data_IF_773849966587
#
_entry.id   IF_773849966587
#
_cell.length_a   1.000
_cell.length_b   1.000
_cell.length_c   1.000
_cell.angle_alpha   90.00
_cell.angle_beta   90.00
_cell.angle_gamma   90.00
#
_symmetry.space_group_name_H-M   'P 1'
#
loop_
_entity.id
_entity.type
_entity.pdbx_description
1 polymer ?
#
# COMPACT_ATOMS: atom_id res chain seq x y z
N UNK A 1 3.17 12.87 27.80
CA UNK A 1 4.26 11.25 27.55
C UNK A 1 4.47 11.65 26.89
N UNK A 2 5.69 12.29 26.99
CA UNK A 2 7.18 12.42 25.44
C UNK A 2 7.79 11.39 25.57
N UNK A 3 7.66 10.21 24.51
CA UNK A 3 8.78 10.20 23.73
C UNK A 3 9.73 10.62 23.68
N UNK A 4 10.77 10.36 24.52
CA UNK A 4 12.00 11.26 24.15
C UNK A 4 12.39 10.62 23.39
N UNK A 5 13.89 11.44 22.39
CA UNK A 5 13.94 11.40 21.40
C UNK A 5 15.28 10.17 21.59
N UNK A 6 14.86 8.89 21.18
CA UNK A 6 16.62 8.51 22.08
C UNK A 6 17.54 8.30 21.02
N UNK A 7 17.37 8.79 19.89
CA UNK A 7 18.57 9.17 18.87
C UNK A 7 18.94 10.64 19.52
N UNK A 8 20.17 10.51 19.20
CA UNK A 8 21.60 11.83 18.89
C UNK A 8 20.86 12.45 18.02
N UNK A 9 21.31 14.30 17.71
CA UNK A 9 21.19 14.62 16.81
C UNK A 9 22.54 13.93 15.93
N UNK A 10 23.60 13.94 16.27
CA UNK A 10 24.43 12.89 15.57
C UNK A 10 24.54 11.63 15.01
N UNK A 11 23.63 11.51 15.65
CA UNK A 11 23.34 9.84 15.40
C UNK A 11 22.03 9.84 13.98
N UNK A 12 21.32 11.02 13.94
CA UNK A 12 20.67 11.01 13.00
C UNK A 12 21.17 11.49 11.65
N UNK A 13 21.83 12.70 11.89
CA UNK A 13 23.01 12.67 10.80
C UNK A 13 23.44 11.90 10.02
N UNK A 14 24.17 10.90 10.87
CA UNK A 14 24.93 9.13 10.61
C UNK A 14 24.00 9.07 9.67
N UNK A 15 22.82 8.63 10.33
CA UNK A 15 21.68 7.77 9.58
C UNK A 15 21.39 8.14 7.89
N UNK A 16 20.97 9.45 8.20
CA UNK A 16 20.63 9.96 6.84
C UNK A 16 21.73 9.90 6.14
N UNK A 17 23.24 10.44 6.48
CA UNK A 17 24.15 9.99 5.30
C UNK A 17 24.44 9.07 5.00
N UNK A 18 24.32 7.78 5.76
CA UNK A 18 24.24 6.41 5.30
C UNK A 18 23.06 6.06 4.25
N UNK A 19 22.03 6.93 4.41
CA UNK A 19 20.99 6.47 3.36
C UNK A 19 21.39 7.16 1.88
N UNK A 20 21.82 8.41 1.85
CA UNK A 20 22.18 8.92 0.89
C UNK A 20 22.46 8.40 -0.54
N UNK A 21 23.25 7.66 -0.67
CA UNK A 21 23.93 6.59 -1.66
C UNK A 21 22.82 6.12 -2.27
N UNK A 22 21.57 5.60 -1.45
CA UNK A 22 20.39 4.69 -2.00
C UNK A 22 19.72 5.59 -2.32
N UNK A 23 19.23 6.71 -1.86
CA UNK A 23 18.39 7.86 -2.51
C UNK A 23 19.32 8.17 -4.13
N UNK A 24 20.37 8.36 -3.88
CA UNK A 24 21.15 8.71 -5.23
C UNK A 24 20.97 7.60 -6.02
N UNK A 25 21.22 6.22 -6.22
CA UNK A 25 21.36 5.27 -7.02
C UNK A 25 19.74 5.26 -7.49
N UNK A 26 18.50 5.50 -6.96
CA UNK A 26 17.37 5.14 -7.28
C UNK A 26 16.58 6.57 -7.75
N UNK A 27 17.33 7.80 -7.49
CA UNK A 27 16.36 8.76 -8.31
C UNK A 27 16.19 8.99 -9.49
N UNK A 28 14.82 9.29 -9.84
CA UNK A 28 14.59 8.99 -10.91
C UNK A 28 13.52 8.10 -11.53
N UNK A 29 13.48 6.53 -10.71
CA UNK A 29 13.20 5.43 -10.71
C UNK A 29 12.26 5.33 -10.76
N UNK A 30 11.25 4.40 -11.14
CA UNK A 30 9.82 3.97 -10.85
C UNK A 30 10.01 2.72 -10.03
N UNK A 31 9.42 2.85 -8.83
CA UNK A 31 8.89 2.12 -7.94
C UNK A 31 7.31 1.43 -7.87
N UNK A 32 7.78 0.09 -8.01
CA UNK A 32 6.19 -0.77 -8.12
C UNK A 32 6.19 -1.34 -6.97
N UNK A 33 4.75 -0.21 -5.77
CA UNK A 33 4.99 -1.05 -4.56
C UNK A 33 3.49 -1.69 -4.46
N UNK A 34 3.26 -3.09 -4.05
CA UNK A 34 2.22 -3.94 -3.50
C UNK A 34 2.09 -3.49 -2.02
N UNK A 35 0.79 -2.84 -2.06
CA UNK A 35 0.01 -2.57 -1.42
C UNK A 35 -1.29 -3.42 -0.46
N UNK A 36 -1.14 -4.23 0.53
CA UNK A 36 -2.03 -4.98 0.76
C UNK A 36 -1.73 -5.57 2.54
N UNK A 37 -3.39 -6.22 2.50
CA UNK A 37 -3.18 -6.76 4.00
C UNK A 37 -3.43 -5.73 4.88
N UNK A 38 -2.43 -5.97 6.48
CA UNK A 38 -3.50 -5.03 7.33
C UNK A 38 -3.27 -3.57 7.42
N UNK A 39 -1.59 -3.71 6.24
CA UNK A 39 -1.42 -2.23 6.15
C UNK A 39 -3.16 -1.08 5.61
N UNK A 40 -4.05 -1.87 5.21
CA UNK A 40 -5.16 -1.35 4.65
C UNK A 40 -5.95 -1.37 5.16
N UNK A 41 -6.15 -1.97 6.49
CA UNK A 41 -7.38 -1.79 7.70
C UNK A 41 -6.87 -1.14 8.75
N UNK A 42 -5.73 -0.80 9.25
CA UNK A 42 -5.32 -0.14 10.53
C UNK A 42 -4.94 1.28 9.99
N UNK A 43 -5.78 2.22 10.80
CA UNK A 43 -5.26 3.65 10.46
C UNK A 43 -3.77 4.33 10.44
N UNK A 44 -3.01 3.90 11.65
CA UNK A 44 -1.89 4.35 11.98
C UNK A 44 -1.16 3.72 10.55
N UNK A 45 -0.94 2.66 10.03
CA UNK A 45 -0.26 2.11 8.90
C UNK A 45 -0.72 2.87 8.26
N UNK A 46 -1.88 3.21 7.67
CA UNK A 46 -2.35 4.21 6.34
C UNK A 46 -1.88 5.41 6.05
N UNK A 47 -1.43 6.19 7.51
CA UNK A 47 -0.85 7.28 7.55
C UNK A 47 0.44 6.89 7.55
N UNK A 48 1.11 6.23 7.98
CA UNK A 48 2.34 5.62 7.87
C UNK A 48 2.70 5.47 6.38
N UNK A 49 2.45 4.93 5.46
CA UNK A 49 2.25 4.19 4.40
C UNK A 49 2.16 5.51 3.47
N UNK A 50 1.29 6.59 3.72
CA UNK A 50 1.12 7.86 3.00
C UNK A 50 2.71 8.34 2.97
N UNK A 51 2.97 8.46 4.15
CA UNK A 51 3.61 9.86 4.60
C UNK A 51 5.12 8.65 3.95
N UNK A 52 5.27 8.00 3.59
CA UNK A 52 6.38 7.20 2.96
C UNK A 52 6.51 6.99 1.85
N UNK A 53 4.94 7.24 1.01
CA UNK A 53 4.53 7.56 -0.76
C UNK A 53 5.09 8.86 -0.80
N UNK A 54 4.99 9.71 0.30
CA UNK A 54 5.34 11.33 -0.16
C UNK A 54 6.70 11.53 0.03
N UNK A 55 7.16 11.04 1.31
CA UNK A 55 8.76 10.98 1.33
C UNK A 55 9.49 10.66 0.23
N UNK A 56 8.53 8.83 -0.89
CA UNK A 56 9.85 8.35 -1.93
C UNK A 56 9.80 9.88 -2.89
N UNK A 57 8.51 10.12 -3.21
CA UNK A 57 8.42 11.25 -4.44
C UNK A 57 9.28 12.40 -3.92
N UNK A 58 9.08 12.82 -2.78
CA UNK A 58 10.25 14.00 -2.16
C UNK A 58 11.30 14.10 -2.60
N UNK A 59 11.95 12.48 -2.90
CA UNK A 59 13.69 11.96 -2.78
C UNK A 59 14.07 11.56 -4.46
N UNK A 60 12.86 12.05 -5.40
CA UNK A 60 13.26 11.84 -6.95
C UNK A 60 12.21 10.46 -7.28
N UNK A 61 12.09 9.66 -6.29
CA UNK A 61 11.73 8.19 -6.54
C UNK A 61 9.86 8.30 -7.13
N UNK A 62 9.72 7.22 -8.01
CA UNK A 62 8.16 7.52 -8.65
C UNK A 62 7.50 6.61 -8.05
N UNK A 63 6.95 6.30 -7.35
CA UNK A 63 6.01 5.50 -6.40
C UNK A 63 5.09 5.11 -7.50
N UNK A 64 4.60 3.43 -8.18
CA UNK A 64 3.49 2.72 -8.43
C UNK A 64 2.46 2.46 -7.22
N UNK A 65 1.74 2.76 -7.10
CA UNK A 65 0.93 1.92 -5.79
C UNK A 65 -0.13 0.78 -6.49
N UNK A 66 0.19 -0.32 -6.37
CA UNK A 66 -0.70 -1.80 -6.76
C UNK A 66 -0.99 -2.26 -5.21
N UNK A 67 -2.78 -2.20 -5.44
CA UNK A 67 -3.58 -2.59 -4.00
C UNK A 67 -3.93 -3.40 -4.77
N UNK A 68 -4.28 -4.70 -3.73
CA UNK A 68 -5.04 -5.60 -3.57
C UNK A 68 -6.61 -4.91 -3.03
N UNK A 69 -7.56 -6.27 -3.78
CA UNK A 69 -9.42 -5.81 -3.72
C UNK A 69 -10.01 -7.04 -2.42
N UNK A 70 -8.94 -7.47 -1.68
CA UNK A 70 -9.28 -8.95 -0.85
C UNK A 70 -10.20 -8.65 -0.12
N UNK A 71 -10.85 -7.60 1.20
CA UNK A 71 -11.18 -7.37 2.07
C UNK A 71 -12.70 -6.63 1.44
N UNK A 72 -12.37 -6.01 0.08
CA UNK A 72 -13.77 -5.72 -0.29
C UNK A 72 -14.44 -5.97 -1.49
N UNK A 73 -13.76 -7.01 -2.05
CA UNK A 73 -14.42 -8.48 -3.02
C UNK A 73 -15.21 -8.96 -1.76
N UNK A 74 -14.53 -9.62 -0.53
CA UNK A 74 -15.56 -10.13 0.32
C UNK A 74 -16.78 -9.21 0.82
N UNK A 75 -16.42 -8.34 1.40
CA UNK A 75 -17.45 -7.46 1.64
C UNK A 75 -18.55 -7.51 0.62
N UNK A 76 -18.22 -7.33 -1.16
CA UNK A 76 -19.08 -7.50 -1.53
C UNK A 76 -19.83 -8.63 -2.28
N UNK A 77 -19.26 -10.10 -1.98
CA UNK A 77 -19.72 -11.23 -2.16
C UNK A 77 -20.66 -11.30 -1.15
N UNK A 78 -20.28 -11.53 0.39
CA UNK A 78 -20.96 -11.27 1.58
C UNK A 78 -22.72 -10.37 1.22
N UNK A 79 -22.86 -9.49 0.63
CA UNK A 79 -24.15 -8.25 0.07
C UNK A 79 -24.69 -9.45 -0.62
N UNK A 80 -23.87 -9.91 -1.74
CA UNK A 80 -24.38 -10.57 -2.84
C UNK A 80 -25.35 -12.26 -2.71
N UNK A 81 -24.65 -11.91 -0.67
CA UNK A 81 -25.37 -13.69 0.16
C UNK A 81 -24.56 -14.65 -0.90
N UNK A 82 -23.02 -14.70 -1.20
CA UNK A 82 -22.13 -15.66 -1.59
C UNK A 82 -21.26 -16.00 -0.18
N UNK A 83 -21.08 -17.14 0.27
CA UNK A 83 -20.15 -17.58 1.49
C UNK A 83 -18.54 -17.47 0.48
N UNK A 84 -18.24 -16.57 0.76
CA UNK A 84 -16.40 -17.04 0.38
C UNK A 84 -15.86 -17.58 1.41
N UNK A 85 -16.19 -19.36 1.42
CA UNK A 85 -15.15 -20.31 1.75
C UNK A 85 -13.65 -20.31 1.66
N UNK A 86 -12.65 -19.23 2.12
CA UNK A 86 -11.58 -19.15 1.14
C UNK A 86 -10.40 -19.84 2.85
N UNK A 87 -10.03 -21.02 2.23
CA UNK A 87 -9.03 -21.56 3.19
C UNK A 87 -8.15 -20.52 3.17
N UNK A 88 -6.99 -20.45 4.34
CA UNK A 88 -5.94 -19.50 4.12
C UNK A 88 -4.92 -19.48 3.53
N UNK A 89 -4.51 -21.09 2.75
CA UNK A 89 -3.12 -21.61 2.11
C UNK A 89 -3.13 -21.64 0.93
N UNK A 90 -4.58 -21.19 0.25
CA UNK A 90 -4.46 -21.07 -1.26
C UNK A 90 -5.46 -20.40 -1.91
N UNK A 91 -5.44 -19.16 -1.85
CA UNK A 91 -7.33 -17.90 -2.69
C UNK A 91 -6.69 -18.25 -3.94
N UNK A 92 -6.79 -19.36 -4.63
CA UNK A 92 -7.51 -19.71 -6.05
C UNK A 92 -8.87 -18.94 -6.33
N UNK A 93 -8.80 -17.67 -7.19
CA UNK A 93 -10.34 -17.33 -7.67
C UNK A 93 -10.82 -18.63 -8.46
N UNK A 94 -12.07 -18.47 -7.80
CA UNK A 94 -12.91 -19.22 -8.38
C UNK A 94 -13.27 -18.39 -9.64
N UNK A 95 -13.83 -19.48 -10.79
CA UNK A 95 -14.34 -18.52 -12.33
C UNK A 95 -15.17 -17.08 -12.15
N UNK A 96 -15.80 -17.07 -11.01
CA UNK A 96 -16.86 -16.13 -10.89
C UNK A 96 -16.45 -14.60 -9.91
N UNK A 97 -15.42 -15.40 -8.87
CA UNK A 97 -14.70 -14.45 -7.94
C UNK A 97 -13.86 -13.34 -8.76
N UNK A 98 -12.55 -14.06 -9.96
CA UNK A 98 -12.16 -14.16 -11.19
C UNK A 98 -13.23 -12.21 -11.95
N UNK A 99 -14.53 -12.87 -12.11
CA UNK A 99 -15.60 -11.87 -12.77
C UNK A 99 -16.19 -10.93 -11.94
N UNK A 100 -16.57 -11.28 -10.67
CA UNK A 100 -16.50 -10.05 -9.29
C UNK A 100 -15.65 -9.57 -9.36
N UNK A 101 -13.84 -9.67 -9.26
CA UNK A 101 -12.67 -8.84 -9.01
C UNK A 101 -12.62 -7.74 -10.26
N UNK A 102 -12.91 -8.73 -11.46
CA UNK A 102 -12.60 -7.41 -12.64
C UNK A 102 -13.84 -6.43 -12.83
N UNK A 103 -14.96 -6.74 -12.37
CA UNK A 103 -16.11 -6.18 -12.56
C UNK A 103 -15.78 -4.98 -10.81
N UNK A 104 -15.41 -4.94 -10.13
CA UNK A 104 -15.21 -3.97 -9.26
C UNK A 104 -14.27 -3.48 -9.26
N UNK A 105 -12.76 -3.84 -10.16
CA UNK A 105 -11.71 -2.66 -10.48
C UNK A 105 -12.53 -1.98 -11.80
N UNK A 106 -12.98 -2.58 -12.55
CA UNK A 106 -13.25 -1.74 -13.23
C UNK A 106 -14.40 -0.48 -13.21
N UNK A 107 -15.34 -0.73 -12.13
CA UNK A 107 -16.35 0.12 -11.54
C UNK A 107 -15.77 1.25 -10.43
N UNK A 108 -14.67 0.50 -9.79
CA UNK A 108 -13.49 1.76 -9.14
C UNK A 108 -12.35 2.50 -9.39
N UNK A 109 -12.20 2.35 -10.60
CA UNK A 109 -10.98 2.83 -11.57
C UNK A 109 -11.45 3.82 -12.25
N UNK A 110 -12.43 4.94 -11.92
CA UNK A 110 -12.70 5.93 -12.38
C UNK A 110 -13.34 6.95 -11.36
N UNK A 111 -12.83 7.47 -10.12
CA UNK A 111 -12.69 8.62 -9.79
C UNK A 111 -11.69 8.93 -9.35
N UNK A 112 -10.54 9.06 -11.10
CA UNK A 112 -9.55 10.09 -10.54
C UNK A 112 -9.83 11.43 -10.33
N UNK A 113 -10.38 12.08 -9.18
CA UNK A 113 -10.69 13.47 -8.62
C UNK A 113 -9.29 13.58 -7.77
N UNK A 114 -7.67 14.01 -8.81
CA UNK A 114 -7.37 14.73 -8.20
C UNK A 114 -6.76 15.80 -9.25
N UNK A 115 -7.54 16.41 -9.27
CA UNK A 115 -6.93 17.95 -9.40
C UNK A 115 -5.72 18.49 -8.15
#
# INVERSE_FOLDING_TARGET
>A
MEFENIISAADKARILAEALPYIRRFSGSVAVIKYGGNAMTEPALKEGFARDVVLLKLVGIHPVIVHGGGPQINAMLEKVGKRANLSKECALPTKRRWILSKWYWAGTSTRKSCR
#
